data_IF_270680643210
#
_entry.id   IF_270680643210
#
_cell.length_a   1.000
_cell.length_b   1.000
_cell.length_c   1.000
_cell.angle_alpha   90.00
_cell.angle_beta   90.00
_cell.angle_gamma   90.00
#
_symmetry.space_group_name_H-M   'P 1'
#
loop_
_entity.id
_entity.type
_entity.pdbx_description
1 polymer ?
#
# COMPACT_ATOMS: atom_id res chain seq x y z
N UNK A 1 26.96 -0.12 11.87
CA UNK A 1 26.61 -0.17 13.55
C UNK A 1 24.77 0.31 13.16
N UNK A 2 24.11 -0.27 13.55
CA UNK A 2 22.49 0.08 13.72
C UNK A 2 22.48 0.41 15.30
N UNK A 3 21.62 1.90 15.41
CA UNK A 3 21.58 2.10 16.73
C UNK A 3 20.42 1.85 17.09
N UNK A 4 20.59 1.21 18.55
CA UNK A 4 19.17 0.27 19.33
C UNK A 4 18.46 2.09 20.07
N UNK A 5 17.05 1.87 19.40
CA UNK A 5 15.94 2.56 19.91
C UNK A 5 14.98 2.20 19.95
N UNK A 6 14.06 2.04 20.81
CA UNK A 6 12.95 1.34 21.50
C UNK A 6 11.72 1.18 19.98
N UNK A 7 11.70 -0.12 19.86
CA UNK A 7 10.99 -0.48 18.28
C UNK A 7 10.91 0.29 17.19
N UNK A 8 11.34 0.92 16.82
CA UNK A 8 10.88 1.94 15.43
C UNK A 8 10.86 0.44 14.22
N UNK A 9 10.09 0.59 13.83
CA UNK A 9 9.49 0.47 12.54
C UNK A 9 11.19 1.11 11.28
N UNK A 10 11.41 -0.26 10.38
CA UNK A 10 12.83 0.38 9.76
C UNK A 10 12.41 1.49 8.82
N UNK A 11 12.81 2.56 8.40
CA UNK A 11 13.04 2.86 7.07
C UNK A 11 14.20 2.87 5.83
N UNK A 12 13.87 2.37 4.98
CA UNK A 12 15.02 1.77 3.78
C UNK A 12 15.35 2.68 2.77
N UNK A 13 15.92 3.27 2.59
CA UNK A 13 16.51 4.04 1.04
C UNK A 13 16.29 3.23 -0.11
N UNK A 14 15.71 3.17 -1.00
CA UNK A 14 15.98 2.85 -2.06
C UNK A 14 17.21 2.88 -3.23
N UNK A 15 17.10 4.47 -2.98
CA UNK A 15 17.88 4.83 -3.90
C UNK A 15 19.60 5.52 -3.46
N UNK A 16 19.72 4.51 -1.71
CA UNK A 16 21.14 4.55 -0.98
C UNK A 16 21.88 3.54 -2.33
N UNK A 17 23.34 4.51 -2.49
CA UNK A 17 24.17 4.06 -3.29
C UNK A 17 24.68 3.09 -2.35
N UNK A 18 24.71 1.97 -2.49
CA UNK A 18 25.17 0.94 -1.78
C UNK A 18 24.92 -0.26 -2.72
N UNK A 19 25.34 -1.22 -2.88
CA UNK A 19 25.69 -2.45 -3.66
C UNK A 19 24.22 -3.27 -3.36
N UNK A 20 23.57 -4.00 -4.14
CA UNK A 20 22.34 -4.30 -3.78
C UNK A 20 22.14 -5.39 -3.11
N UNK A 21 23.62 -6.19 -2.54
CA UNK A 21 23.80 -6.82 -1.62
C UNK A 21 22.63 -6.37 -0.47
N UNK A 22 23.68 -5.27 -0.11
CA UNK A 22 23.26 -4.91 1.27
C UNK A 22 21.91 -4.25 1.46
N UNK A 23 21.03 -3.46 0.16
CA UNK A 23 19.83 -3.23 0.06
C UNK A 23 19.03 -4.14 0.57
N UNK A 24 19.11 -5.33 -0.31
CA UNK A 24 18.51 -6.68 -0.07
C UNK A 24 18.75 -7.51 1.39
N UNK A 25 19.94 -7.25 2.11
CA UNK A 25 20.05 -8.03 3.13
C UNK A 25 19.28 -7.09 4.25
N UNK A 26 19.39 -5.40 3.67
CA UNK A 26 18.42 -4.17 4.71
C UNK A 26 16.84 -4.85 4.69
N UNK A 27 16.18 -5.30 3.46
CA UNK A 27 15.34 -5.76 3.41
C UNK A 27 14.95 -7.16 4.02
N UNK A 28 15.76 -8.10 4.11
CA UNK A 28 15.53 -9.77 4.59
C UNK A 28 15.28 -9.23 5.81
N UNK A 29 16.19 -8.37 6.43
CA UNK A 29 16.20 -8.45 8.01
C UNK A 29 14.89 -7.58 8.76
N UNK A 30 14.86 -6.60 7.72
CA UNK A 30 13.68 -6.11 8.38
C UNK A 30 12.45 -6.75 8.23
N UNK A 31 12.23 -7.72 6.95
CA UNK A 31 11.17 -8.78 6.86
C UNK A 31 10.72 -9.62 7.98
N UNK A 32 12.45 -10.26 8.02
CA UNK A 32 12.04 -11.31 9.33
C UNK A 32 11.71 -10.69 10.82
N UNK A 33 12.50 -9.83 11.19
CA UNK A 33 12.27 -8.99 12.37
C UNK A 33 11.00 -8.38 12.67
N UNK A 34 10.37 -7.72 11.55
CA UNK A 34 9.54 -6.79 11.91
C UNK A 34 8.27 -6.88 10.79
N UNK A 35 8.53 -7.65 9.88
CA UNK A 35 7.84 -8.25 9.11
C UNK A 35 6.98 -6.90 7.86
N UNK A 36 7.78 -5.73 8.25
CA UNK A 36 6.97 -4.44 7.53
C UNK A 36 8.00 -3.58 7.80
N UNK A 37 7.99 -2.84 6.97
CA UNK A 37 9.10 -1.76 6.98
C UNK A 37 8.46 -0.37 5.67
N UNK A 38 9.22 1.30 6.27
CA UNK A 38 8.58 2.14 5.26
C UNK A 38 9.80 2.18 3.90
N UNK A 39 9.20 2.57 2.80
CA UNK A 39 10.55 2.59 2.09
C UNK A 39 10.40 3.96 1.73
N UNK A 40 11.46 4.78 1.62
CA UNK A 40 11.61 6.60 0.67
C UNK A 40 12.09 6.22 -0.37
N UNK A 41 12.55 7.27 -1.11
CA UNK A 41 13.15 7.08 -2.82
C UNK A 41 12.72 6.31 -3.47
N UNK A 42 11.31 5.91 -3.10
CA UNK A 42 11.02 4.71 -3.86
C UNK A 42 10.87 4.87 -5.73
N UNK A 43 11.09 5.94 -6.51
CA UNK A 43 10.98 6.42 -7.48
C UNK A 43 9.48 6.52 -8.37
N UNK A 44 8.57 6.27 -7.64
CA UNK A 44 7.00 6.90 -7.35
C UNK A 44 6.84 8.56 -7.21
N UNK A 45 6.49 9.15 -7.96
CA UNK A 45 6.06 10.77 -7.96
C UNK A 45 5.21 10.99 -7.42
N UNK A 46 5.89 12.25 -6.08
CA UNK A 46 4.78 12.72 -5.09
C UNK A 46 3.04 13.24 -6.23
N UNK A 47 3.77 13.65 -6.96
CA UNK A 47 2.63 14.44 -7.53
C UNK A 47 1.60 13.41 -7.93
N UNK A 48 1.83 12.25 -8.72
CA UNK A 48 1.19 10.85 -9.07
C UNK A 48 0.41 10.55 -7.75
N UNK A 49 1.17 10.11 -6.71
CA UNK A 49 0.38 9.88 -5.13
C UNK A 49 -0.52 10.20 -4.75
N UNK A 50 -0.42 12.14 -5.20
CA UNK A 50 -1.57 13.04 -4.33
C UNK A 50 -2.75 13.34 -5.40
N UNK A 51 -2.56 12.88 -6.75
CA UNK A 51 -3.59 13.13 -7.88
C UNK A 51 -4.13 11.47 -7.60
N UNK A 52 -3.76 10.35 -7.50
CA UNK A 52 -4.04 9.12 -6.81
C UNK A 52 -5.25 9.03 -5.91
N UNK A 53 -4.81 10.20 -4.76
CA UNK A 53 -4.87 10.04 -3.47
C UNK A 53 -6.44 10.94 -3.96
N UNK A 54 -6.49 11.85 -4.88
CA UNK A 54 -7.95 12.48 -5.18
C UNK A 54 -8.86 11.74 -6.14
N UNK A 55 -8.60 10.82 -6.97
CA UNK A 55 -9.09 9.96 -7.94
C UNK A 55 -10.01 8.87 -7.02
N UNK A 56 -9.44 8.02 -5.80
CA UNK A 56 -9.43 7.37 -4.91
C UNK A 56 -10.96 8.37 -4.12
N UNK A 57 -10.30 9.07 -3.74
CA UNK A 57 -11.65 10.06 -2.81
C UNK A 57 -12.69 10.18 -4.01
N UNK A 58 -12.70 10.81 -5.16
CA UNK A 58 -13.87 11.03 -5.93
C UNK A 58 -14.45 9.85 -6.47
N UNK A 59 -13.79 8.30 -6.55
CA UNK A 59 -14.14 7.35 -6.75
C UNK A 59 -15.14 6.68 -5.95
N UNK A 60 -14.97 6.83 -4.31
CA UNK A 60 -15.73 6.63 -3.42
C UNK A 60 -17.31 7.15 -3.26
N UNK A 61 -16.75 8.85 -4.15
CA UNK A 61 -18.24 9.30 -3.92
C UNK A 61 -19.13 8.74 -5.02
N UNK A 62 -19.09 8.55 -5.95
CA UNK A 62 -19.63 7.99 -7.13
C UNK A 62 -21.21 7.20 -6.48
N UNK A 63 -22.08 7.40 -7.20
CA UNK A 63 -23.46 6.87 -6.78
C UNK A 63 -23.36 5.65 -6.22
N UNK A 64 -23.97 4.83 -5.72
CA UNK A 64 -24.04 3.66 -5.04
C UNK A 64 -23.89 2.42 -6.23
N UNK A 65 -24.67 2.64 -6.88
CA UNK A 65 -25.04 2.09 -8.71
C UNK A 65 -24.34 2.02 -9.13
N UNK A 66 -22.88 2.76 -9.22
CA UNK A 66 -21.59 3.08 -10.13
C UNK A 66 -20.88 2.00 -9.76
N UNK A 67 -20.57 2.33 -8.32
CA UNK A 67 -20.11 1.87 -7.19
C UNK A 67 -19.95 -0.43 -7.83
N UNK A 68 -21.35 -0.20 -7.16
CA UNK A 68 -21.47 -1.63 -7.84
C UNK A 68 -21.20 -2.23 -9.01
N UNK A 69 -21.01 -1.67 -9.86
CA UNK A 69 -20.48 -2.06 -11.32
C UNK A 69 -19.21 -2.55 -11.33
N UNK A 70 -18.47 -2.33 -10.02
CA UNK A 70 -17.06 -3.01 -9.94
C UNK A 70 -17.08 -4.64 -9.65
N UNK A 71 -17.64 -5.53 -10.44
CA UNK A 71 -17.84 -6.21 -9.94
C UNK A 71 -16.18 -7.78 -9.97
N UNK A 72 -16.50 -8.63 -8.88
CA UNK A 72 -15.23 -9.69 -9.02
C UNK A 72 -14.95 -10.45 -9.69
N UNK A 73 -13.28 -10.27 -10.20
CA UNK A 73 -12.83 -11.05 -11.59
C UNK A 73 -12.35 -12.17 -10.76
N UNK A 74 -11.82 -11.99 -9.11
CA UNK A 74 -11.77 -12.86 -8.42
C UNK A 74 -12.30 -12.78 -7.21
N UNK A 75 -12.74 -13.91 -6.03
CA UNK A 75 -13.79 -13.75 -5.69
C UNK A 75 -13.31 -12.47 -3.98
N UNK A 76 -13.82 -11.30 -3.48
CA UNK A 76 -12.86 -10.14 -3.08
C UNK A 76 -12.23 -9.17 -3.52
N UNK A 77 -12.03 -9.08 -5.08
CA UNK A 77 -11.18 -8.05 -5.53
C UNK A 77 -12.50 -6.95 -5.83
N UNK A 78 -13.81 -6.84 -6.01
CA UNK A 78 -14.23 -6.02 -6.74
C UNK A 78 -14.88 -5.39 -5.61
N UNK A 79 -16.19 -4.42 -5.72
CA UNK A 79 -16.48 -3.54 -4.64
C UNK A 79 -17.19 -3.92 -3.86
N UNK A 80 -16.78 -3.67 -2.34
CA UNK A 80 -17.50 -4.24 -1.13
C UNK A 80 -18.00 -2.66 -0.13
N UNK A 81 -19.32 -2.87 -0.41
CA UNK A 81 -19.61 -1.51 0.62
C UNK A 81 -20.19 -2.48 2.21
N UNK A 82 -19.90 -1.26 2.77
CA UNK A 82 -19.65 -1.89 5.17
C UNK A 82 -21.09 -2.20 5.03
N UNK A 83 -20.70 -3.46 5.70
CA UNK A 83 -21.80 -4.06 6.16
C UNK A 83 -21.70 -5.14 8.10
N UNK A 84 -21.95 -5.62 8.30
CA UNK A 84 -22.26 -5.82 9.97
C UNK A 84 -20.59 -6.37 10.41
N UNK A 85 -20.29 -6.63 9.55
CA UNK A 85 -19.05 -7.15 9.94
C UNK A 85 -17.76 -6.21 9.76
N UNK A 86 -18.09 -5.30 8.73
CA UNK A 86 -17.30 -4.26 8.62
C UNK A 86 -17.54 -2.81 8.47
N UNK A 87 -18.27 -2.13 9.25
CA UNK A 87 -19.40 -1.34 9.37
C UNK A 87 -18.51 -0.11 8.80
N UNK A 88 -17.26 0.11 8.92
CA UNK A 88 -16.46 1.41 8.41
C UNK A 88 -15.52 1.26 7.27
N UNK A 89 -15.59 0.39 6.72
CA UNK A 89 -14.75 -0.31 5.49
C UNK A 89 -15.62 -0.55 4.07
N UNK A 90 -15.26 0.48 3.36
CA UNK A 90 -15.52 0.27 1.88
C UNK A 90 -14.04 -0.20 1.14
N UNK A 91 -14.60 -0.65 0.13
CA UNK A 91 -13.36 -0.73 -0.71
C UNK A 91 -13.76 -1.30 -2.55
N UNK A 92 -12.70 -0.78 -3.15
CA UNK A 92 -12.55 -1.22 -4.79
C UNK A 92 -11.70 -2.12 -4.68
N UNK A 93 -11.29 -3.00 -5.41
CA UNK A 93 -10.15 -3.42 -6.64
C UNK A 93 -10.67 -3.83 -7.63
N UNK A 94 -9.49 -4.02 -8.27
CA UNK A 94 -8.78 -4.55 -9.72
C UNK A 94 -8.11 -5.35 -9.85
N UNK A 95 -8.08 -6.96 -10.95
CA UNK A 95 -7.13 -7.64 -11.09
C UNK A 95 -7.22 -7.57 -12.62
N UNK A 96 -5.71 -7.55 -13.02
CA UNK A 96 -5.31 -7.58 -14.03
C UNK A 96 -4.36 -8.80 -14.07
N UNK A 97 -5.64 -9.71 -15.21
CA UNK A 97 -4.75 -10.86 -15.59
C UNK A 97 -3.89 -11.24 -16.95
#
# INVERSE_FOLDING_TARGET
MMAETGGVIPTIDLEEVISDKILNQKIREASERWGCFRVMNHGVSLSLMSEMKKTIMDLFERPHEVKVRNTDVLLGIGYRAPYDINPYYETFGLYDM
#
